data_IF_862806049105
#
_entry.id   IF_862806049105
#
_cell.length_a   1.000
_cell.length_b   1.000
_cell.length_c   1.000
_cell.angle_alpha   90.00
_cell.angle_beta   90.00
_cell.angle_gamma   90.00
#
_symmetry.space_group_name_H-M   'P 1'
#
loop_
_entity.id
_entity.type
_entity.pdbx_description
1 polymer ?
#
# COMPACT_ATOMS: atom_id res chain seq x y z
N UNK A 1 -6.78 2.67 8.64
CA UNK A 1 -6.96 1.62 8.16
C UNK A 1 -7.25 1.14 6.33
N UNK A 2 -6.67 1.24 5.50
CA UNK A 2 -7.36 0.90 4.22
C UNK A 2 -7.40 -0.29 3.89
N UNK A 3 -8.68 -0.55 3.24
CA UNK A 3 -9.30 -1.66 2.05
C UNK A 3 -9.15 -1.52 1.22
N UNK A 4 -8.72 -2.81 0.37
CA UNK A 4 -8.61 -2.59 -1.05
C UNK A 4 -9.26 -3.98 -1.05
N UNK A 5 -10.46 -4.08 -2.67
CA UNK A 5 -10.99 -5.21 -2.58
C UNK A 5 -10.70 -4.96 -4.20
N UNK A 6 -10.11 -6.72 -4.77
CA UNK A 6 -9.37 -6.32 -5.66
C UNK A 6 -10.17 -7.91 -6.73
N UNK A 7 -10.42 -7.59 -7.35
CA UNK A 7 -10.90 -8.57 -8.28
C UNK A 7 -9.59 -9.82 -9.35
N UNK A 8 -8.92 -10.80 -9.32
CA UNK A 8 -8.08 -11.28 -9.71
C UNK A 8 -8.10 -12.30 -10.75
N UNK A 9 -8.43 -12.51 -12.14
CA UNK A 9 -8.69 -13.77 -12.86
C UNK A 9 -7.45 -14.69 -13.02
N UNK A 10 -6.44 -14.86 -11.97
CA UNK A 10 -5.38 -15.54 -11.50
C UNK A 10 -4.88 -15.93 -10.53
N UNK A 11 -5.02 -16.67 -9.67
CA UNK A 11 -4.45 -16.87 -8.52
C UNK A 11 -2.47 -16.54 -8.00
N UNK A 12 -2.55 -15.76 -7.10
CA UNK A 12 -0.98 -15.80 -7.39
C UNK A 12 -0.69 -16.53 -5.82
N UNK A 13 0.54 -16.92 -6.40
CA UNK A 13 1.19 -17.95 -5.42
C UNK A 13 2.38 -17.61 -5.15
N UNK A 14 3.04 -16.11 -5.01
CA UNK A 14 4.19 -15.21 -4.30
C UNK A 14 3.98 -14.17 -5.28
N UNK A 15 4.75 -13.44 -3.77
CA UNK A 15 4.96 -11.78 -4.67
C UNK A 15 6.00 -11.03 -3.98
N UNK A 16 5.76 -9.48 -4.39
CA UNK A 16 6.37 -8.81 -3.22
C UNK A 16 5.61 -7.61 -3.26
N UNK A 17 5.34 -6.57 -2.53
CA UNK A 17 4.38 -5.46 -2.15
C UNK A 17 5.53 -4.68 -1.70
N UNK A 18 5.51 -3.72 -3.27
CA UNK A 18 6.67 -2.21 -2.85
C UNK A 18 5.92 -1.19 -2.64
N UNK A 19 5.97 -0.50 -1.68
CA UNK A 19 5.54 0.57 -1.27
C UNK A 19 5.87 1.78 -1.58
N UNK A 20 6.05 2.95 -2.10
CA UNK A 20 6.68 3.88 -2.19
C UNK A 20 5.64 5.12 -2.09
N UNK A 21 6.75 6.22 -1.28
CA UNK A 21 5.79 7.43 -0.54
C UNK A 21 6.69 8.48 -0.97
N UNK A 22 6.11 9.39 -2.15
CA UNK A 22 6.41 10.73 -2.77
C UNK A 22 6.22 11.89 -2.08
N UNK A 23 7.02 12.54 -1.27
CA UNK A 23 6.68 13.95 -0.71
C UNK A 23 6.94 14.92 -2.03
N UNK A 24 5.88 15.94 -2.03
CA UNK A 24 6.38 17.05 -3.11
C UNK A 24 6.98 16.57 -4.41
N UNK A 25 6.55 15.37 -4.92
CA UNK A 25 7.50 15.03 -5.92
C UNK A 25 8.46 14.12 -6.29
N UNK A 26 9.70 13.95 -4.68
CA UNK A 26 10.02 13.64 -4.26
C UNK A 26 9.74 12.17 -3.96
N UNK A 27 10.81 11.28 -4.50
CA UNK A 27 10.40 9.56 -3.69
C UNK A 27 11.70 10.09 -2.55
N UNK A 28 11.17 10.18 -1.00
CA UNK A 28 11.24 9.96 0.27
C UNK A 28 11.64 8.53 0.46
N UNK A 29 10.72 7.58 0.13
CA UNK A 29 10.57 6.35 0.80
C UNK A 29 10.44 5.43 -0.40
N UNK A 30 11.25 4.19 -0.16
CA UNK A 30 10.78 2.81 -0.64
C UNK A 30 11.13 1.29 0.19
N UNK A 31 9.77 1.03 0.37
CA UNK A 31 10.07 -0.56 1.22
C UNK A 31 9.37 -1.69 0.02
N UNK A 32 9.87 -2.79 0.63
CA UNK A 32 9.63 -4.09 -0.40
C UNK A 32 9.10 -4.45 0.85
N UNK A 33 8.16 -5.33 0.80
CA UNK A 33 7.70 -6.58 1.69
C UNK A 33 7.30 -7.67 0.35
N UNK A 34 7.58 -8.94 1.78
CA UNK A 34 6.91 -9.82 0.68
C UNK A 34 5.70 -10.43 0.53
N UNK A 35 4.79 -10.55 -0.11
CA UNK A 35 3.42 -10.69 -0.25
C UNK A 35 2.80 -11.08 1.13
N UNK A 36 3.01 -12.60 0.64
CA UNK A 36 2.82 -13.55 1.74
C UNK A 36 3.07 -13.65 3.00
N UNK A 37 3.92 -12.77 3.27
CA UNK A 37 3.88 -12.62 4.88
C UNK A 37 2.92 -12.03 5.15
N UNK A 38 2.68 -10.93 4.41
CA UNK A 38 1.09 -9.83 4.83
C UNK A 38 0.02 -10.62 4.94
N UNK A 39 -0.36 -11.26 3.40
CA UNK A 39 -1.20 -12.13 3.33
C UNK A 39 -1.41 -13.55 2.76
N UNK A 40 -2.68 -14.08 3.64
CA UNK A 40 -2.63 -15.63 2.90
C UNK A 40 -2.57 -15.96 1.88
N UNK A 41 -1.35 -16.91 1.63
CA UNK A 41 -0.79 -17.07 0.08
C UNK A 41 -1.42 -18.70 0.11
N UNK A 42 -2.07 -19.32 -1.14
CA UNK A 42 -1.97 -18.88 -2.50
C UNK A 42 -2.98 -17.61 -2.45
N UNK A 43 -3.47 -16.75 -2.75
CA UNK A 43 -4.45 -15.72 -3.48
C UNK A 43 -5.18 -16.49 -4.30
N UNK A 44 -6.44 -17.52 -3.75
CA UNK A 44 -6.99 -17.94 -5.36
C UNK A 44 -7.99 -16.51 -6.10
N UNK A 45 -8.23 -17.43 -7.05
CA UNK A 45 -8.57 -16.74 -8.00
C UNK A 45 -9.98 -16.26 -7.91
N UNK A 46 -10.62 -15.07 -7.97
CA UNK A 46 -11.83 -14.21 -7.54
C UNK A 46 -11.27 -13.22 -6.56
N UNK A 47 -12.59 -12.24 -5.98
CA UNK A 47 -12.53 -11.29 -5.07
C UNK A 47 -11.58 -11.91 -3.86
N UNK A 48 -10.44 -10.88 -3.22
CA UNK A 48 -10.01 -10.82 -2.13
C UNK A 48 -9.59 -9.69 -1.52
N UNK A 49 -9.61 -9.45 -0.18
CA UNK A 49 -9.36 -8.33 0.40
C UNK A 49 -8.33 -8.03 0.87
N UNK A 50 -7.62 -7.13 0.84
CA UNK A 50 -6.14 -6.34 1.68
C UNK A 50 -6.59 -5.33 2.06
N UNK A 51 -6.11 -5.82 3.87
CA UNK A 51 -6.29 -4.62 4.47
C UNK A 51 -4.92 -4.27 5.00
N UNK A 52 -4.55 -2.88 4.68
CA UNK A 52 -2.74 -2.88 5.46
C UNK A 52 -3.28 -1.32 6.10
N UNK A 53 -2.71 -1.30 7.45
CA UNK A 53 -2.75 0.10 8.18
C UNK A 53 -1.25 0.52 8.39
N UNK A 54 -0.98 1.56 7.43
CA UNK A 54 0.46 2.27 7.36
C UNK A 54 -0.08 3.36 8.60
N UNK A 55 0.91 2.78 9.47
CA UNK A 55 0.76 4.56 10.62
C UNK A 55 1.88 5.27 10.06
N UNK A 56 1.36 6.33 9.72
CA UNK A 56 2.30 7.31 9.18
C UNK A 56 2.66 8.08 10.74
N UNK A 57 4.04 8.33 10.90
CA UNK A 57 4.91 9.00 12.29
C UNK A 57 4.27 10.53 12.66
N UNK A 58 3.90 10.65 13.69
CA UNK A 58 3.10 11.73 14.09
C UNK A 58 4.07 13.06 13.84
N UNK A 59 5.21 12.51 13.82
CA UNK A 59 6.49 13.89 12.72
C UNK A 59 6.44 14.06 11.67
N UNK A 60 5.20 14.20 10.81
CA UNK A 60 5.07 13.93 9.31
C UNK A 60 5.09 15.68 9.45
N UNK A 61 5.58 16.38 8.16
CA UNK A 61 5.46 17.67 7.71
C UNK A 61 4.05 17.69 7.15
N UNK A 62 3.43 19.20 7.76
CA UNK A 62 2.18 19.09 6.85
C UNK A 62 1.84 19.43 4.92
N UNK A 63 1.40 18.44 4.56
CA UNK A 63 1.66 18.74 3.02
C UNK A 63 1.39 17.38 1.94
N UNK A 64 1.45 17.77 0.88
CA UNK A 64 0.67 16.08 -0.15
C UNK A 64 1.61 15.02 -0.35
N UNK A 65 1.46 13.75 0.64
CA UNK A 65 2.00 12.83 0.60
C UNK A 65 1.37 11.59 -0.25
N UNK A 66 2.12 10.94 -1.25
CA UNK A 66 1.59 9.94 -2.54
C UNK A 66 2.23 8.78 -2.13
N UNK A 67 1.46 8.40 -1.76
CA UNK A 67 1.99 6.66 -1.80
C UNK A 67 1.00 6.05 -2.63
N UNK A 68 1.89 5.14 -3.42
CA UNK A 68 2.17 4.10 -4.19
C UNK A 68 2.28 2.81 -4.05
N UNK A 69 1.35 1.83 -4.08
CA UNK A 69 1.82 0.24 -3.38
C UNK A 69 1.44 -0.64 -4.76
N UNK A 70 2.36 -1.21 -5.04
CA UNK A 70 2.86 -1.47 -6.21
C UNK A 70 2.79 -3.52 -5.48
N UNK A 71 1.68 -4.01 -6.40
CA UNK A 71 1.94 -5.70 -6.12
C UNK A 71 2.54 -6.21 -7.56
N UNK A 72 3.83 -6.96 -7.06
CA UNK A 72 4.71 -7.60 -8.44
C UNK A 72 4.42 -9.39 -8.36
N UNK A 73 4.13 -10.03 -9.36
CA UNK A 73 4.53 -11.46 -8.52
C UNK A 73 5.89 -12.04 -8.77
N UNK A 74 6.20 -13.61 -8.54
CA UNK A 74 7.34 -14.04 -8.94
C UNK A 74 8.28 -13.64 -9.84
N UNK A 75 7.39 -13.36 -10.83
CA UNK A 75 8.29 -12.73 -12.30
C UNK A 75 8.50 -11.32 -12.54
N UNK A 76 8.51 -10.60 -11.25
CA UNK A 76 8.75 -9.00 -10.67
C UNK A 76 7.78 -8.59 -12.14
N UNK A 77 6.76 -8.95 -12.29
CA UNK A 77 5.49 -8.60 -13.57
C UNK A 77 4.27 -7.38 -12.45
N UNK A 78 4.32 -6.58 -12.51
CA UNK A 78 3.24 -5.49 -12.21
C UNK A 78 2.23 -6.40 -12.77
N UNK A 79 0.77 -6.61 -11.15
CA UNK A 79 0.02 -7.48 -11.48
C UNK A 79 -0.94 -6.45 -10.89
N UNK A 80 -0.73 -5.81 -9.67
CA UNK A 80 -1.84 -4.28 -9.49
C UNK A 80 -1.06 -3.30 -8.36
N UNK A 81 -1.18 -2.35 -9.00
CA UNK A 81 -0.57 -0.76 -8.78
C UNK A 81 -1.93 0.37 -7.91
N UNK A 82 -1.83 0.30 -7.01
CA UNK A 82 -2.70 1.20 -6.08
C UNK A 82 -2.13 2.68 -5.90
N UNK A 83 -2.94 4.03 -6.44
CA UNK A 83 -1.90 5.37 -5.61
C UNK A 83 -3.31 5.83 -5.13
N UNK A 84 -2.50 6.21 -4.22
CA UNK A 84 -3.44 7.63 -3.58
C UNK A 84 -2.52 8.62 -2.71
N UNK A 85 -3.76 9.85 -2.61
CA UNK A 85 -2.82 11.15 -2.07
C UNK A 85 -3.42 11.34 -0.79
N UNK A 86 -2.73 11.47 0.35
CA UNK A 86 -2.65 11.90 1.31
C UNK A 86 -2.64 13.44 1.67
N UNK A 87 -3.39 14.00 2.20
CA UNK A 87 -3.19 15.63 2.57
C UNK A 87 -3.15 15.85 4.32
N UNK A 88 -1.81 15.95 4.67
CA UNK A 88 -1.35 16.21 5.94
C UNK A 88 -1.57 17.65 6.28
N UNK A 89 -3.13 18.20 6.94
CA UNK A 89 -3.11 19.72 6.98
C UNK A 89 -2.29 19.34 8.65
N UNK A 90 -2.01 20.87 8.82
CA UNK A 90 -1.62 21.00 10.35
C UNK A 90 -2.46 21.56 11.36
N UNK A 91 -3.73 20.45 10.84
CA UNK A 91 -4.72 20.57 12.63
C UNK A 91 -4.35 18.94 13.22
N UNK A 92 -4.12 18.79 14.48
CA UNK A 92 -4.26 17.64 15.31
C UNK A 92 -5.64 17.03 14.40
N UNK A 93 -5.50 15.61 13.80
CA UNK A 93 -6.20 14.89 13.87
C UNK A 93 -7.06 14.21 15.14
N UNK A 94 -8.31 14.95 15.36
CA UNK A 94 -9.02 14.51 16.23
C UNK A 94 -9.31 13.20 15.96
N UNK A 95 -8.40 11.93 16.83
CA UNK A 95 -8.41 10.57 16.98
C UNK A 95 -8.21 10.51 18.11
N UNK A 96 -8.90 10.54 19.42
CA UNK A 96 -9.52 10.23 20.64
C UNK A 96 -9.48 10.93 21.78
N UNK A 97 -11.27 11.07 22.39
CA UNK A 97 -11.46 11.49 23.34
C UNK A 97 -12.02 13.15 23.45
#
# INVERSE_FOLDING_TARGET
>A
MCFFLFNKGRGITGGKLVIEVTYFGWHIHSETHDLCSETTCPVETGDFLVAHSQVLPGYTPPGSYSLQMKMLDAQKKELTCIKFSIDIGSVPSVADM
#
